data_IF_737489823266
#
_entry.id   IF_737489823266
#
_cell.length_a   1.000
_cell.length_b   1.000
_cell.length_c   1.000
_cell.angle_alpha   90.00
_cell.angle_beta   90.00
_cell.angle_gamma   90.00
#
_symmetry.space_group_name_H-M   'P 1'
#
loop_
_entity.id
_entity.type
_entity.pdbx_description
1 polymer ?
#
# COMPACT_ATOMS: atom_id res chain seq x y z
N UNK A 1 9.18 2.61 -0.09
CA UNK A 1 7.60 3.24 0.56
C UNK A 1 6.69 2.12 -0.19
N UNK A 2 5.59 2.16 0.69
CA UNK A 2 4.36 1.81 -0.23
C UNK A 2 3.33 2.46 -0.58
N UNK A 3 2.37 2.36 -1.65
CA UNK A 3 1.08 2.89 -2.02
C UNK A 3 0.18 2.39 -2.59
N UNK A 4 -0.80 2.45 -0.74
CA UNK A 4 -2.12 1.64 -0.91
C UNK A 4 -2.94 2.65 -1.55
N UNK A 5 -3.72 2.14 -2.76
CA UNK A 5 -4.32 3.19 -3.69
C UNK A 5 -5.98 2.49 -3.28
N UNK A 6 -6.88 3.39 -2.47
CA UNK A 6 -8.07 3.20 -1.63
C UNK A 6 -8.83 3.60 -2.69
N UNK A 7 -10.10 2.38 -2.41
CA UNK A 7 -10.88 2.69 -3.40
C UNK A 7 -11.67 4.08 -2.26
N UNK A 8 -12.56 5.02 -3.60
CA UNK A 8 -13.34 5.70 -2.62
C UNK A 8 -14.98 5.76 -3.03
N UNK A 9 -15.89 6.10 -2.10
CA UNK A 9 -17.33 5.89 -2.73
C UNK A 9 -17.34 6.39 -3.83
N UNK A 10 -16.54 7.15 -4.80
CA UNK A 10 -16.93 7.24 -6.18
C UNK A 10 -16.45 6.78 -7.03
N UNK A 11 -15.93 5.20 -6.37
CA UNK A 11 -15.59 4.03 -7.46
C UNK A 11 -14.00 4.50 -8.00
N UNK A 12 -13.41 5.77 -7.33
CA UNK A 12 -11.89 5.76 -8.29
C UNK A 12 -10.96 5.44 -6.83
N UNK A 13 -9.92 4.89 -7.52
CA UNK A 13 -9.11 4.87 -6.37
C UNK A 13 -7.82 5.75 -6.18
N UNK A 14 -7.48 6.11 -4.99
CA UNK A 14 -6.34 7.12 -4.93
C UNK A 14 -5.57 6.89 -3.83
N UNK A 15 -3.80 7.18 -3.93
CA UNK A 15 -2.97 6.25 -3.39
C UNK A 15 -2.83 7.05 -1.92
N UNK A 16 -2.39 6.33 -0.69
CA UNK A 16 -1.78 6.80 0.33
C UNK A 16 -0.61 6.67 0.77
N UNK A 17 0.30 6.70 0.44
CA UNK A 17 1.75 6.82 1.67
C UNK A 17 2.24 5.98 2.38
N UNK A 18 2.38 5.05 2.91
CA UNK A 18 3.18 4.38 3.94
C UNK A 18 4.67 4.11 3.92
N UNK A 19 5.50 4.49 4.94
CA UNK A 19 6.60 4.37 5.25
C UNK A 19 7.15 3.00 5.27
N UNK A 20 7.81 2.02 4.67
CA UNK A 20 8.17 0.93 4.95
C UNK A 20 10.15 1.15 5.85
N UNK A 21 10.63 1.71 5.25
CA UNK A 21 11.84 2.34 5.95
C UNK A 21 13.18 2.64 4.82
N UNK A 22 14.36 3.04 5.74
CA UNK A 22 15.30 3.22 4.63
C UNK A 22 16.33 1.88 4.81
N UNK A 23 17.10 1.68 3.81
CA UNK A 23 17.59 0.42 4.08
C UNK A 23 19.05 0.71 3.50
N UNK A 24 19.87 0.32 3.39
CA UNK A 24 21.37 0.51 2.77
C UNK A 24 22.22 -0.98 1.96
N UNK A 25 21.98 -1.11 0.90
CA UNK A 25 22.14 -2.40 0.65
C UNK A 25 23.69 -2.50 0.23
N UNK A 26 24.32 -3.68 0.75
CA UNK A 26 25.75 -3.93 0.01
C UNK A 26 25.37 -4.50 -1.30
N UNK A 27 26.64 -4.63 -2.67
CA UNK A 27 26.63 -5.44 -3.74
C UNK A 27 25.62 -6.71 -3.87
N UNK A 28 24.81 -7.19 -4.39
CA UNK A 28 24.45 -8.42 -3.87
C UNK A 28 23.50 -9.22 -3.22
N UNK A 29 23.58 -7.67 -2.04
CA UNK A 29 22.17 -8.52 -0.88
C UNK A 29 20.70 -7.83 -1.32
N UNK A 30 20.06 -9.28 -0.25
CA UNK A 30 18.94 -9.46 -0.89
C UNK A 30 18.32 -9.19 0.92
N UNK A 31 17.11 -8.64 1.02
CA UNK A 31 16.41 -8.08 2.29
C UNK A 31 15.05 -8.34 1.96
N UNK A 32 14.34 -9.21 3.00
CA UNK A 32 12.61 -9.34 3.25
C UNK A 32 12.43 -7.77 4.18
N UNK A 33 11.79 -7.16 3.54
CA UNK A 33 10.99 -6.19 4.60
C UNK A 33 9.55 -6.29 4.43
N UNK A 34 9.11 -6.86 6.07
CA UNK A 34 7.30 -6.94 6.24
C UNK A 34 6.52 -5.76 6.92
N UNK A 35 5.75 -5.46 6.56
CA UNK A 35 4.82 -4.40 7.08
C UNK A 35 3.27 -4.89 7.27
N UNK A 36 3.04 -4.66 8.19
CA UNK A 36 1.16 -5.12 8.53
C UNK A 36 0.68 -4.15 8.56
N UNK A 37 -0.72 -3.78 7.59
CA UNK A 37 -1.12 -2.93 7.44
C UNK A 37 -2.64 -3.05 7.98
N UNK A 38 -3.14 -2.12 8.85
CA UNK A 38 -4.72 -2.90 9.38
C UNK A 38 -5.50 -1.91 8.88
N UNK A 39 -6.61 -2.83 8.35
CA UNK A 39 -7.74 -2.02 7.84
C UNK A 39 -9.25 -1.90 8.98
N UNK A 40 -8.67 -1.56 9.83
CA UNK A 40 -9.69 -1.04 11.14
C UNK A 40 -10.12 0.20 10.78
N UNK A 41 -11.42 0.64 10.63
CA UNK A 41 -12.46 1.41 10.38
C UNK A 41 -11.95 2.68 11.79
N UNK A 42 -11.28 3.73 11.36
CA UNK A 42 -11.11 4.69 12.13
C UNK A 42 -11.65 5.99 12.30
N UNK A 43 -12.40 7.02 13.00
CA UNK A 43 -12.64 8.14 12.70
C UNK A 43 -12.35 9.02 11.68
N UNK A 44 -11.23 8.82 11.58
CA UNK A 44 -10.78 9.51 10.44
C UNK A 44 -10.35 8.79 8.83
N UNK A 45 -10.93 7.58 8.47
CA UNK A 45 -10.50 6.93 7.71
C UNK A 45 -11.72 5.37 7.45
N UNK A 46 -12.59 5.99 6.41
CA UNK A 46 -13.16 4.80 6.49
C UNK A 46 -13.05 4.22 4.80
N UNK A 47 -13.20 2.84 4.81
CA UNK A 47 -12.29 1.63 3.85
C UNK A 47 -14.48 1.74 3.18
N UNK A 48 -14.12 1.48 1.42
CA UNK A 48 -14.88 0.92 0.64
C UNK A 48 -14.45 -0.66 0.48
N UNK A 49 -15.62 -2.07 0.59
CA UNK A 49 -15.16 -2.49 0.03
C UNK A 49 -14.93 -3.11 -1.27
N UNK A 50 -14.34 -3.72 -2.18
CA UNK A 50 -14.03 -3.43 -3.65
C UNK A 50 -12.45 -3.83 -3.54
N UNK A 51 -11.90 -3.66 -5.15
CA UNK A 51 -11.15 -3.91 -5.66
C UNK A 51 -10.35 -2.51 -5.15
N UNK A 52 -8.93 -3.11 -4.40
CA UNK A 52 -8.06 -1.79 -3.75
C UNK A 52 -6.63 -2.67 -4.94
N UNK A 53 -5.62 -1.03 -4.63
CA UNK A 53 -4.40 -1.73 -5.31
C UNK A 53 -3.51 -1.39 -4.57
N UNK A 54 -2.20 -1.87 -4.37
CA UNK A 54 -1.00 -1.56 -3.82
C UNK A 54 0.56 -1.64 -4.88
N UNK A 55 0.96 -0.97 -4.17
CA UNK A 55 2.43 -0.50 -5.11
C UNK A 55 3.67 -0.28 -4.68
N UNK A 56 4.99 -0.19 -4.99
CA UNK A 56 5.71 -0.43 -4.18
C UNK A 56 6.84 1.12 -4.27
N UNK A 57 7.28 1.58 -3.79
CA UNK A 57 7.83 3.04 -4.54
C UNK A 57 9.58 2.61 -3.98
N UNK A 58 10.34 2.07 -4.93
CA UNK A 58 11.86 2.16 -4.40
C UNK A 58 13.05 3.52 -5.33
N UNK A 59 13.57 4.28 -4.33
CA UNK A 59 13.91 5.79 -4.48
C UNK A 59 13.30 5.92 -5.23
N UNK A 60 12.03 6.59 -5.09
CA UNK A 60 11.26 7.51 -6.24
C UNK A 60 10.37 7.09 -7.23
N UNK A 61 10.97 5.49 -7.49
CA UNK A 61 10.27 5.34 -8.75
C UNK A 61 9.19 4.20 -8.58
N UNK A 62 7.98 4.23 -8.64
CA UNK A 62 7.11 3.36 -8.29
C UNK A 62 6.71 2.35 -9.25
N UNK A 63 7.07 1.18 -8.73
CA UNK A 63 6.77 -0.33 -9.40
C UNK A 63 5.23 -0.46 -10.01
N UNK A 64 5.22 -1.92 -10.03
CA UNK A 64 3.96 -2.20 -10.74
C UNK A 64 2.52 -2.16 -9.34
N UNK A 65 1.58 -1.88 -10.18
CA UNK A 65 0.22 -1.66 -9.03
C UNK A 65 -0.12 -3.16 -8.84
N UNK A 66 -0.62 -3.78 -8.16
CA UNK A 66 -0.99 -5.38 -7.75
C UNK A 66 -2.34 -4.99 -6.60
N UNK A 67 -3.36 -5.75 -7.50
CA UNK A 67 -4.57 -5.32 -7.39
C UNK A 67 -4.95 -6.35 -6.13
N UNK A 68 -5.97 -6.12 -5.37
CA UNK A 68 -6.50 -6.68 -4.10
C UNK A 68 -7.90 -6.44 -3.76
N UNK A 69 -8.71 -7.18 -3.31
CA UNK A 69 -9.85 -7.08 -2.96
C UNK A 69 -10.42 -6.93 -1.27
N UNK A 70 -10.21 -5.88 -1.19
CA UNK A 70 -10.94 -5.66 -0.04
C UNK A 70 -12.73 -6.27 0.56
N UNK A 71 -12.59 -7.45 1.57
CA UNK A 71 -14.03 -7.64 2.07
C UNK A 71 -14.53 -7.36 2.92
N UNK A 72 -15.78 -6.81 3.55
CA UNK A 72 -15.87 -6.45 4.48
C UNK A 72 -16.15 -8.09 5.48
N UNK A 73 -15.81 -8.09 6.38
CA UNK A 73 -16.43 -9.02 7.59
C UNK A 73 -17.04 -9.21 7.76
#
# INVERSE_FOLDING_TARGET
>A
MARVHFLKKNRTRKPSVFRLGKYTLAPGETRVVTKTHSFRVTSTRTYYPGTQALSLVINGLEGELVDFELIQA
#
